data_IF_127021928974
#
_entry.id   IF_127021928974
#
_cell.length_a   1.000
_cell.length_b   1.000
_cell.length_c   1.000
_cell.angle_alpha   90.00
_cell.angle_beta   90.00
_cell.angle_gamma   90.00
#
_symmetry.space_group_name_H-M   'P 1'
#
loop_
_entity.id
_entity.type
_entity.pdbx_description
1 polymer ?
#
# COMPACT_ATOMS: atom_id res chain seq x y z
N UNK A 1 -9.59 16.51 -16.50
CA UNK A 1 -8.27 17.60 -15.55
C UNK A 1 -8.59 16.67 -15.00
N UNK A 2 -6.37 15.83 -14.37
CA UNK A 2 -6.20 15.25 -13.00
C UNK A 2 -6.41 16.29 -12.16
N UNK A 3 -6.79 15.73 -11.09
CA UNK A 3 -6.90 17.04 -9.81
C UNK A 3 -5.52 16.18 -9.37
N UNK A 4 -4.96 17.35 -8.49
CA UNK A 4 -3.78 16.77 -7.49
C UNK A 4 -3.96 15.81 -6.62
N UNK A 5 -5.48 15.20 -5.90
CA UNK A 5 -5.83 14.48 -5.43
C UNK A 5 -5.79 12.82 -6.09
N UNK A 6 -6.40 12.96 -7.53
CA UNK A 6 -6.29 12.01 -8.01
C UNK A 6 -4.76 11.52 -8.27
N UNK A 7 -3.66 12.19 -8.33
CA UNK A 7 -2.62 12.30 -8.73
C UNK A 7 -1.82 11.36 -7.87
N UNK A 8 -2.29 11.99 -6.66
CA UNK A 8 -1.65 11.34 -5.27
C UNK A 8 -2.24 10.06 -4.57
N UNK A 9 -4.00 10.14 -5.27
CA UNK A 9 -4.20 8.47 -4.78
C UNK A 9 -3.36 7.53 -5.98
N UNK A 10 -3.20 7.94 -7.22
CA UNK A 10 -2.77 6.88 -7.98
C UNK A 10 -0.95 6.85 -7.73
N UNK A 11 -0.56 7.60 -7.23
CA UNK A 11 0.58 7.36 -6.71
C UNK A 11 0.64 6.43 -5.56
N UNK A 12 -0.22 6.97 -4.34
CA UNK A 12 -0.19 5.80 -3.25
C UNK A 12 -0.60 4.02 -3.71
N UNK A 13 -1.97 4.18 -4.83
CA UNK A 13 -1.84 2.74 -5.37
C UNK A 13 -1.06 2.09 -6.14
N UNK A 14 0.19 3.09 -6.73
CA UNK A 14 0.79 2.27 -7.60
C UNK A 14 2.12 1.86 -6.48
N UNK A 15 2.26 2.82 -5.73
CA UNK A 15 3.22 2.48 -4.62
C UNK A 15 3.00 1.02 -3.52
N UNK A 16 1.63 0.80 -3.22
CA UNK A 16 0.92 -0.48 -2.72
C UNK A 16 1.61 -1.51 -3.39
N UNK A 17 1.13 -1.40 -5.07
CA UNK A 17 1.08 -2.53 -5.76
C UNK A 17 2.53 -3.28 -5.95
N UNK A 18 3.40 -1.77 -5.60
CA UNK A 18 4.93 -2.44 -5.78
C UNK A 18 5.63 -3.10 -4.57
N UNK A 19 5.47 -2.47 -3.48
CA UNK A 19 5.61 -3.19 -2.32
C UNK A 19 4.63 -4.62 -2.19
N UNK A 20 3.15 -4.77 -2.37
CA UNK A 20 2.52 -6.41 -2.57
C UNK A 20 3.65 -7.22 -3.35
N UNK A 21 4.17 -6.45 -4.64
CA UNK A 21 5.23 -7.30 -5.56
C UNK A 21 6.27 -7.46 -4.64
N UNK A 22 6.89 -6.76 -4.47
CA UNK A 22 8.20 -6.96 -3.62
C UNK A 22 8.15 -8.23 -2.42
N UNK A 23 7.39 -7.74 -1.59
CA UNK A 23 6.77 -8.83 -0.74
C UNK A 23 6.44 -10.37 -1.34
N UNK A 24 5.98 -10.38 -2.06
CA UNK A 24 6.10 -12.19 -2.89
C UNK A 24 7.01 -12.78 -3.82
N UNK A 25 8.13 -11.71 -4.02
CA UNK A 25 9.24 -11.54 -5.16
C UNK A 25 10.10 -12.21 -3.73
N UNK A 26 10.28 -11.48 -2.60
CA UNK A 26 11.17 -11.56 -1.32
C UNK A 26 10.88 -13.18 -0.79
N UNK A 27 9.61 -13.66 -0.61
CA UNK A 27 9.00 -14.88 -0.17
C UNK A 27 9.56 -16.05 -1.10
N UNK A 28 9.65 -16.02 -2.55
CA UNK A 28 10.17 -16.38 -3.36
C UNK A 28 11.68 -16.63 -3.39
N UNK A 29 12.07 -15.78 -3.27
CA UNK A 29 13.75 -15.45 -2.92
C UNK A 29 14.06 -16.43 -1.49
N UNK A 30 13.40 -16.56 -0.38
CA UNK A 30 13.40 -16.69 0.95
C UNK A 30 13.35 -17.89 0.40
N UNK A 31 12.68 -18.58 -0.32
CA UNK A 31 12.16 -20.05 -0.01
C UNK A 31 13.49 -20.91 -1.31
N UNK A 32 13.43 -20.31 -2.06
CA UNK A 32 15.01 -20.58 -3.23
C UNK A 32 16.16 -20.98 -2.51
N UNK A 33 16.22 -19.87 -2.08
CA UNK A 33 18.00 -20.34 -1.27
C UNK A 33 18.07 -20.90 0.06
N UNK A 34 16.79 -20.78 0.88
CA UNK A 34 16.82 -21.60 2.15
C UNK A 34 16.97 -23.42 1.70
N UNK A 35 16.53 -23.34 0.20
CA UNK A 35 16.78 -24.57 -0.39
C UNK A 35 17.85 -25.08 -0.53
N UNK A 36 18.60 -24.04 -1.59
CA UNK A 36 20.06 -24.26 -1.41
C UNK A 36 20.89 -23.86 -0.77
N UNK A 37 20.85 -23.55 0.43
CA UNK A 37 21.95 -23.01 1.87
C UNK A 37 21.57 -23.78 3.01
N UNK A 38 20.11 -24.63 3.18
CA UNK A 38 20.05 -25.40 4.27
C UNK A 38 20.17 -24.53 5.58
N UNK A 39 20.97 -25.26 6.60
CA UNK A 39 21.23 -24.05 7.99
C UNK A 39 22.29 -23.18 8.06
N UNK A 40 23.07 -22.51 6.68
CA UNK A 40 23.48 -21.65 6.71
C UNK A 40 22.73 -20.23 6.23
N UNK A 41 21.41 -20.58 5.52
CA UNK A 41 20.23 -19.90 5.49
C UNK A 41 20.08 -18.66 6.37
N UNK A 42 20.40 -17.57 6.14
CA UNK A 42 19.92 -16.22 7.16
C UNK A 42 18.77 -15.67 7.80
N UNK A 43 17.96 -16.92 8.07
CA UNK A 43 16.17 -16.86 8.09
C UNK A 43 15.66 -15.09 9.18
N UNK A 44 16.27 -15.38 9.75
CA UNK A 44 16.19 -13.62 10.97
C UNK A 44 16.39 -12.63 9.64
N UNK A 45 17.44 -12.36 8.77
CA UNK A 45 17.51 -11.13 7.91
C UNK A 45 16.03 -11.27 7.26
N UNK A 46 15.83 -12.27 6.09
CA UNK A 46 14.55 -12.27 5.17
C UNK A 46 13.51 -11.73 6.40
N UNK A 47 13.29 -12.56 7.84
CA UNK A 47 12.04 -12.05 8.55
C UNK A 47 11.90 -10.72 8.78
N UNK A 48 13.38 -9.86 9.30
CA UNK A 48 13.03 -8.64 9.34
C UNK A 48 13.45 -7.61 7.55
N UNK A 49 13.68 -8.19 6.94
CA UNK A 49 13.12 -7.66 5.79
C UNK A 49 11.73 -7.77 5.60
N UNK A 50 11.03 -8.49 5.63
CA UNK A 50 9.34 -8.98 5.10
C UNK A 50 8.68 -8.09 6.46
N UNK A 51 9.36 -8.18 7.98
CA UNK A 51 8.64 -7.24 8.58
C UNK A 51 8.70 -5.44 7.93
N UNK A 52 9.76 -5.02 7.77
CA UNK A 52 9.84 -3.71 7.26
C UNK A 52 9.02 -3.36 5.47
N UNK A 53 9.07 -4.32 4.96
CA UNK A 53 8.06 -4.44 3.79
C UNK A 53 6.64 -3.91 4.03
N UNK A 54 6.21 -5.40 5.45
CA UNK A 54 4.74 -4.92 5.73
C UNK A 54 4.98 -4.01 6.86
N UNK A 55 5.45 -2.68 7.59
CA UNK A 55 5.64 -1.93 7.80
C UNK A 55 5.27 -0.55 6.68
N UNK A 56 6.25 -0.84 5.59
CA UNK A 56 5.72 0.18 4.44
C UNK A 56 3.64 -0.04 3.84
N UNK A 57 3.74 -1.36 3.88
CA UNK A 57 2.25 -1.44 3.19
C UNK A 57 1.41 -0.94 3.85
N UNK A 58 1.61 -0.78 5.84
CA UNK A 58 0.51 -0.55 6.82
C UNK A 58 0.75 1.17 6.77
N UNK A 59 1.87 1.82 6.71
CA UNK A 59 1.72 2.85 6.25
C UNK A 59 1.10 3.54 5.39
N UNK A 60 1.20 2.76 3.99
CA UNK A 60 0.50 3.09 2.94
C UNK A 60 -0.80 3.06 2.67
N UNK A 61 -1.26 2.23 3.37
CA UNK A 61 -2.92 1.96 3.79
C UNK A 61 -3.36 3.24 4.92
N UNK A 62 -2.87 3.56 5.45
CA UNK A 62 -2.86 4.90 6.96
C UNK A 62 -2.97 6.15 5.88
N UNK A 63 -1.59 6.14 4.77
CA UNK A 63 -2.08 7.27 4.30
C UNK A 63 -2.98 7.86 3.45
N UNK A 64 -3.02 6.35 2.76
CA UNK A 64 -4.92 5.83 1.91
C UNK A 64 -5.84 6.75 2.34
N UNK A 65 -6.16 6.46 3.74
CA UNK A 65 -7.29 6.60 4.77
C UNK A 65 -7.26 7.96 4.84
N UNK A 66 -5.96 8.94 5.28
CA UNK A 66 -5.82 9.98 5.45
C UNK A 66 -6.26 11.04 4.29
N UNK A 67 -5.73 10.56 3.40
CA UNK A 67 -6.01 11.24 2.31
C UNK A 67 -7.64 11.49 1.92
N UNK A 68 -8.28 9.92 1.69
CA UNK A 68 -9.62 9.70 1.95
C UNK A 68 -10.32 10.65 2.94
N UNK A 69 -10.18 10.53 3.83
CA UNK A 69 -10.82 11.58 4.77
C UNK A 69 -10.19 13.14 4.44
N UNK A 70 -8.98 13.76 4.28
CA UNK A 70 -8.75 15.04 3.46
C UNK A 70 -10.05 15.46 2.49
N UNK A 71 -10.13 14.41 1.68
CA UNK A 71 -11.02 14.64 0.33
C UNK A 71 -12.50 14.48 0.63
N UNK A 72 -13.00 13.92 1.74
CA UNK A 72 -14.74 14.04 2.37
C UNK A 72 -14.58 14.78 3.19
N UNK A 73 -13.79 15.90 3.90
CA UNK A 73 -13.98 17.08 4.57
C UNK A 73 -13.65 18.18 4.15
N UNK A 74 -12.70 18.34 2.85
CA UNK A 74 -12.27 19.28 1.77
C UNK A 74 -13.47 19.29 0.83
N UNK A 75 -14.12 18.37 0.24
CA UNK A 75 -14.67 18.29 -0.91
C UNK A 75 -16.76 18.86 -0.23
N UNK A 76 -16.74 18.86 1.13
CA UNK A 76 -17.78 19.48 1.70
C UNK A 76 -19.17 18.93 1.69
N UNK A 77 -19.22 17.36 2.12
CA UNK A 77 -19.92 16.79 1.51
C UNK A 77 -20.11 16.45 2.99
N UNK A 78 -21.26 17.07 3.71
CA UNK A 78 -22.10 16.72 4.46
C UNK A 78 -23.02 15.85 4.04
N UNK A 79 -23.17 14.50 4.39
CA UNK A 79 -24.32 13.06 4.74
C UNK A 79 -25.64 13.90 4.44
N UNK A 80 -26.14 14.60 3.02
CA UNK A 80 -27.16 14.91 2.60
C UNK A 80 -27.18 15.46 1.61
N UNK A 81 -25.76 16.58 1.22
CA UNK A 81 -26.74 16.30 -0.29
C UNK A 81 -25.99 15.81 -1.42
N UNK A 82 -26.92 14.50 -1.79
CA UNK A 82 -26.95 13.46 -2.78
C UNK A 82 -27.91 14.67 -3.89
N UNK A 83 -27.84 15.89 -4.75
CA UNK A 83 -28.60 16.46 -5.03
C UNK A 83 -28.78 15.06 -6.31
N UNK A 84 -30.59 14.52 -5.79
CA UNK A 84 -30.48 13.58 -7.50
C UNK A 84 -30.98 14.43 -8.55
N UNK A 85 -30.35 14.61 -9.48
CA UNK A 85 -30.48 15.54 -10.36
C UNK A 85 -31.94 14.62 -11.43
N UNK A 86 -32.82 14.62 -11.29
CA UNK A 86 -33.57 14.31 -12.26
C UNK A 86 -34.45 15.53 -12.37
N UNK A 87 -34.64 15.61 -13.53
CA UNK A 87 -35.82 15.17 -14.75
C UNK A 87 -34.69 14.83 -15.60
#
# INVERSE_FOLDING_TARGET
>A
MTTVEGEARRALARLGRALEKAARELEALRGALRHAEGEDFPADAYEEAHRRLAALEAFVDEEGERLREKILHAGGLEPGRVRRGAP
#
